data_IF_605692452326
#
_entry.id   IF_605692452326
#
_cell.length_a   1.000
_cell.length_b   1.000
_cell.length_c   1.000
_cell.angle_alpha   90.00
_cell.angle_beta   90.00
_cell.angle_gamma   90.00
#
_symmetry.space_group_name_H-M   'P 1'
#
loop_
_entity.id
_entity.type
_entity.pdbx_description
1 polymer ?
#
# COMPACT_ATOMS: atom_id res chain seq x y z
N UNK A 1 5.84 6.86 9.49
CA UNK A 1 7.08 6.95 10.61
C UNK A 1 8.45 6.29 9.63
N UNK A 2 9.34 6.99 10.64
CA UNK A 2 10.71 6.63 9.98
C UNK A 2 12.28 6.89 11.27
N UNK A 3 12.96 6.37 11.76
CA UNK A 3 14.07 7.21 12.49
C UNK A 3 14.74 7.67 11.53
N UNK A 4 14.70 9.01 11.66
CA UNK A 4 15.62 10.13 11.18
C UNK A 4 16.62 10.58 11.72
N UNK A 5 16.22 10.51 13.02
CA UNK A 5 17.75 11.12 13.91
C UNK A 5 18.16 9.94 14.94
N UNK A 6 19.44 9.41 14.28
CA UNK A 6 20.08 8.69 15.13
C UNK A 6 20.15 8.79 16.89
N UNK A 7 20.11 10.00 16.67
CA UNK A 7 20.58 10.77 18.35
C UNK A 7 19.76 10.60 19.40
N UNK A 8 18.30 10.36 18.93
CA UNK A 8 17.04 10.40 20.38
C UNK A 8 16.30 9.14 19.94
N UNK A 9 16.14 8.61 18.53
CA UNK A 9 15.84 7.75 18.56
C UNK A 9 16.42 6.41 18.01
N UNK A 10 16.26 5.40 18.22
CA UNK A 10 17.00 3.96 17.44
C UNK A 10 15.78 2.57 16.51
N UNK A 11 16.32 1.96 15.60
CA UNK A 11 15.63 0.93 15.11
C UNK A 11 14.79 -0.24 16.02
N UNK A 12 15.51 0.10 17.23
CA UNK A 12 14.88 -1.07 18.15
C UNK A 12 13.93 -1.17 18.91
N UNK A 13 13.69 0.37 19.10
CA UNK A 13 12.61 1.22 20.01
C UNK A 13 11.74 1.11 19.08
N UNK A 14 12.20 1.64 17.51
CA UNK A 14 11.20 1.39 16.65
C UNK A 14 10.27 0.12 16.65
N UNK A 15 10.54 -0.86 16.45
CA UNK A 15 10.61 -2.41 16.44
C UNK A 15 9.89 -2.49 17.54
N UNK A 16 10.68 -2.46 18.46
CA UNK A 16 9.27 -2.69 19.78
C UNK A 16 7.95 -1.73 20.20
N UNK A 17 8.09 -0.65 19.72
CA UNK A 17 6.82 -0.12 19.89
C UNK A 17 6.12 -0.23 19.08
N UNK A 18 6.24 -0.89 17.47
CA UNK A 18 5.25 -1.69 16.33
C UNK A 18 4.83 -2.94 16.85
N UNK A 19 5.72 -3.82 17.60
CA UNK A 19 5.12 -5.16 18.51
C UNK A 19 3.78 -4.52 19.07
N UNK A 20 4.52 -4.10 19.82
CA UNK A 20 3.78 -3.48 21.19
C UNK A 20 2.44 -3.30 20.61
N UNK A 21 2.30 -2.34 20.09
CA UNK A 21 1.23 -1.72 18.91
C UNK A 21 0.46 -2.96 18.36
N UNK A 22 0.86 -3.66 17.66
CA UNK A 22 0.61 -5.12 17.02
C UNK A 22 0.03 -6.04 18.13
N UNK A 23 0.18 -5.96 19.64
CA UNK A 23 -0.27 -6.84 20.31
C UNK A 23 0.48 -8.26 19.89
N UNK A 24 1.76 -7.91 19.84
CA UNK A 24 2.85 -9.01 19.65
C UNK A 24 2.53 -9.94 18.68
N UNK A 25 1.60 -9.72 17.96
CA UNK A 25 0.91 -10.51 16.44
C UNK A 25 1.94 -10.57 15.15
N UNK A 26 2.43 -9.29 14.92
CA UNK A 26 3.18 -8.91 13.73
C UNK A 26 4.38 -9.97 13.97
N UNK A 27 4.74 -10.38 12.70
CA UNK A 27 6.09 -10.80 12.11
C UNK A 27 7.06 -9.78 12.36
N UNK A 28 7.94 -10.16 13.39
CA UNK A 28 8.98 -9.07 13.96
C UNK A 28 10.43 -9.36 12.93
N UNK A 29 10.35 -10.30 11.74
CA UNK A 29 11.16 -9.96 10.40
C UNK A 29 11.31 -8.84 9.90
N UNK A 30 9.31 -9.19 9.31
CA UNK A 30 8.95 -8.61 8.66
C UNK A 30 9.31 -6.74 9.63
N UNK A 31 8.51 -6.84 10.41
CA UNK A 31 8.53 -5.85 10.99
C UNK A 31 9.54 -4.61 11.47
N UNK A 32 11.40 -5.63 11.74
CA UNK A 32 12.65 -5.38 11.34
C UNK A 32 12.64 -4.98 10.01
N UNK A 33 12.16 -5.86 8.82
CA UNK A 33 12.86 -5.09 7.77
C UNK A 33 12.14 -4.02 7.49
N UNK A 34 10.98 -4.17 7.53
CA UNK A 34 10.50 -2.15 7.21
C UNK A 34 10.95 -1.04 8.09
N UNK A 35 11.11 -1.24 9.05
CA UNK A 35 11.93 0.07 10.31
C UNK A 35 12.69 0.42 9.96
N UNK A 36 14.28 -0.69 9.79
CA UNK A 36 15.30 -0.49 9.08
C UNK A 36 15.32 0.06 7.79
N UNK A 37 14.67 -0.38 7.21
CA UNK A 37 14.50 0.48 5.51
C UNK A 37 13.93 1.69 5.43
N UNK A 38 12.59 1.84 6.43
CA UNK A 38 11.95 3.11 6.02
C UNK A 38 13.01 4.28 5.75
N UNK A 39 14.05 4.20 6.32
CA UNK A 39 14.77 5.93 6.02
C UNK A 39 15.04 6.04 4.68
N UNK A 40 15.65 5.01 4.22
CA UNK A 40 15.76 4.74 2.70
C UNK A 40 14.84 5.27 1.79
N UNK A 41 13.45 4.56 1.77
CA UNK A 41 11.90 5.00 1.61
C UNK A 41 11.96 6.66 1.19
N UNK A 42 12.15 6.94 2.74
CA UNK A 42 11.63 8.08 2.91
C UNK A 42 12.60 9.49 1.92
N UNK A 43 14.00 8.95 1.74
CA UNK A 43 14.93 9.56 0.94
C UNK A 43 14.45 9.74 -0.38
N UNK A 44 14.02 8.47 -0.72
CA UNK A 44 13.35 8.18 -2.40
C UNK A 44 12.37 8.87 -2.87
N UNK A 45 11.20 8.71 -1.64
CA UNK A 45 10.13 10.12 -1.44
C UNK A 45 10.48 11.52 -2.12
N UNK A 46 11.63 11.99 -1.04
CA UNK A 46 11.63 12.88 -1.30
C UNK A 46 13.37 13.46 -2.89
N UNK A 47 13.43 12.47 -3.36
CA UNK A 47 13.98 12.33 -4.65
C UNK A 47 12.80 12.78 -6.18
N UNK A 48 11.85 11.95 -5.27
CA UNK A 48 10.93 12.08 -6.46
C UNK A 48 9.82 12.98 -6.43
N UNK A 49 10.52 14.18 -5.44
CA UNK A 49 9.78 15.29 -5.41
C UNK A 49 8.56 15.61 -4.17
N UNK A 50 8.32 14.60 -3.06
CA UNK A 50 7.58 14.97 -1.81
C UNK A 50 8.35 15.87 -0.96
N UNK A 51 7.46 16.42 -0.59
CA UNK A 51 7.82 17.47 0.58
C UNK A 51 7.66 17.24 2.20
N UNK A 52 7.91 16.35 2.33
CA UNK A 52 7.78 16.61 4.24
C UNK A 52 8.26 18.04 5.22
N UNK A 53 7.51 18.52 5.65
CA UNK A 53 8.01 19.73 6.97
C UNK A 53 8.79 19.70 7.35
N UNK A 54 9.86 20.76 7.44
CA UNK A 54 10.79 21.06 7.78
C UNK A 54 11.16 22.06 8.83
N UNK A 55 11.94 21.95 10.05
CA UNK A 55 12.14 23.44 10.88
C UNK A 55 13.05 23.82 9.89
N UNK A 56 13.33 24.94 10.98
CA UNK A 56 14.07 26.70 10.47
C UNK A 56 15.37 26.24 9.96
N UNK A 57 16.46 24.85 10.17
CA UNK A 57 17.02 24.82 10.27
C UNK A 57 17.57 23.39 9.19
N UNK A 58 16.53 23.24 8.46
CA UNK A 58 16.23 22.42 7.62
C UNK A 58 16.26 21.00 8.34
N UNK A 59 16.57 20.29 8.68
CA UNK A 59 15.63 19.05 9.58
C UNK A 59 14.30 19.10 9.74
N UNK A 60 13.84 17.48 9.35
CA UNK A 60 12.50 17.16 9.50
C UNK A 60 11.59 17.78 10.67
N UNK A 61 10.36 18.09 10.41
CA UNK A 61 9.74 18.23 11.62
C UNK A 61 9.17 17.12 11.58
N UNK A 62 9.23 16.57 12.83
CA UNK A 62 8.61 15.22 13.37
C UNK A 62 7.73 15.54 14.79
N UNK A 63 6.28 14.66 14.15
CA UNK A 63 5.05 14.64 15.30
C UNK A 63 5.58 13.24 15.74
N UNK A 64 5.04 12.50 17.15
CA UNK A 64 4.64 12.08 17.78
C UNK A 64 3.60 11.70 17.84
N UNK A 65 2.40 10.62 17.39
CA UNK A 65 1.60 9.77 17.35
C UNK A 65 1.37 8.85 18.13
N UNK A 66 -0.06 8.29 18.69
CA UNK A 66 -0.32 6.98 19.20
C UNK A 66 0.62 5.85 19.58
N UNK A 67 1.04 5.37 20.26
CA UNK A 67 1.80 4.00 20.18
C UNK A 67 3.22 4.39 19.59
N UNK A 68 3.83 5.56 19.47
CA UNK A 68 5.23 6.37 19.08
C UNK A 68 5.99 6.45 20.80
N UNK A 69 7.13 5.76 20.94
CA UNK A 69 8.16 6.25 22.08
C UNK A 69 8.36 7.54 21.45
N UNK A 70 8.81 7.71 20.77
CA UNK A 70 9.91 9.15 20.03
C UNK A 70 9.02 9.86 19.32
N UNK A 71 9.29 11.18 18.43
CA UNK A 71 8.93 12.09 17.02
C UNK A 71 9.74 11.23 15.96
N UNK A 72 8.63 10.80 15.03
CA UNK A 72 9.18 9.80 14.30
C UNK A 72 8.24 10.36 13.24
N UNK A 73 7.44 10.88 13.29
CA UNK A 73 6.26 10.72 11.95
C UNK A 73 7.08 12.36 10.96
N UNK A 74 6.91 11.59 9.73
CA UNK A 74 6.69 12.70 8.73
C UNK A 74 5.52 13.05 8.73
N UNK A 75 5.51 14.23 8.13
CA UNK A 75 4.44 14.91 7.64
C UNK A 75 4.23 16.25 6.72
N UNK A 76 3.25 16.79 5.72
CA UNK A 76 3.15 17.32 5.30
C UNK A 76 1.83 18.25 5.97
N UNK A 77 1.91 19.63 6.57
CA UNK A 77 0.51 20.36 7.29
C UNK A 77 -0.23 19.03 7.35
N UNK A 78 -1.33 18.82 7.44
CA UNK A 78 -2.91 18.15 7.97
C UNK A 78 -2.95 17.02 6.50
N UNK A 79 -2.17 17.35 5.15
CA UNK A 79 -2.65 16.82 4.46
C UNK A 79 -1.39 15.94 3.95
N UNK A 80 -0.61 15.07 4.83
CA UNK A 80 0.57 13.95 4.27
C UNK A 80 0.23 12.95 3.01
N UNK A 81 -0.64 12.63 3.09
CA UNK A 81 -1.39 11.65 2.38
C UNK A 81 -1.63 12.02 0.73
N UNK A 82 -1.64 13.19 0.70
CA UNK A 82 -2.02 14.04 -0.64
C UNK A 82 -0.70 14.49 -0.76
N UNK A 83 0.50 14.58 -0.15
CA UNK A 83 1.08 15.37 -0.74
C UNK A 83 2.10 14.09 -1.18
N UNK A 84 2.28 12.81 -0.77
CA UNK A 84 3.06 11.87 -0.91
C UNK A 84 2.31 11.31 -2.31
N UNK A 85 0.77 11.30 -2.49
CA UNK A 85 0.02 11.30 -3.98
C UNK A 85 0.65 12.03 -5.29
N UNK A 86 0.76 13.58 -4.86
CA UNK A 86 0.84 14.62 -5.53
C UNK A 86 2.51 14.29 -6.38
N UNK A 87 3.53 14.19 -5.69
CA UNK A 87 5.09 14.33 -6.23
C UNK A 87 5.62 12.71 -6.37
N UNK A 88 4.54 11.25 -6.14
CA UNK A 88 4.63 10.42 -6.85
C UNK A 88 3.82 10.29 -8.29
N UNK A 89 2.65 10.65 -8.26
CA UNK A 89 1.83 10.96 -9.48
C UNK A 89 3.06 11.74 -10.74
N UNK A 90 3.16 13.11 -10.11
CA UNK A 90 4.39 13.58 -11.12
C UNK A 90 5.75 13.33 -11.67
N UNK A 91 5.86 12.35 -10.58
CA UNK A 91 7.35 11.50 -11.20
C UNK A 91 6.78 10.50 -11.99
N UNK A 92 5.56 9.45 -11.75
CA UNK A 92 5.58 8.83 -12.80
C UNK A 92 4.97 9.08 -13.74
N UNK A 93 4.26 10.68 -14.11
CA UNK A 93 3.67 11.26 -15.16
C UNK A 93 5.10 11.30 -16.05
N UNK A 94 6.38 11.77 -15.62
CA UNK A 94 7.28 12.36 -15.88
C UNK A 94 8.67 11.01 -16.65
N UNK A 95 7.97 9.83 -16.17
CA UNK A 95 8.46 8.96 -16.30
C UNK A 95 8.15 8.20 -18.07
N UNK A 96 9.27 8.42 -19.50
CA UNK A 96 8.82 7.85 -20.16
C UNK A 96 8.30 6.28 -20.37
N UNK A 97 8.82 5.56 -19.48
CA UNK A 97 8.64 4.38 -19.52
C UNK A 97 7.53 3.64 -18.62
N UNK A 98 6.73 4.81 -18.30
CA UNK A 98 5.78 4.54 -17.36
C UNK A 98 4.29 4.84 -18.36
N UNK A 99 3.37 3.62 -18.06
CA UNK A 99 2.28 3.82 -18.74
C UNK A 99 0.81 3.92 -17.69
N UNK A 100 0.08 5.04 -17.39
CA UNK A 100 -0.50 5.73 -16.84
C UNK A 100 -2.41 4.94 -17.21
N UNK A 101 -2.67 3.72 -17.13
CA UNK A 101 -3.98 3.61 -17.49
C UNK A 101 -5.27 3.90 -16.67
N UNK A 102 -6.03 5.01 -16.54
CA UNK A 102 -6.80 6.01 -15.19
C UNK A 102 -8.30 5.16 -15.76
N UNK A 103 -9.06 5.14 -15.13
CA UNK A 103 -10.64 5.08 -15.12
C UNK A 103 -10.36 3.58 -15.78
N UNK A 104 -9.19 2.62 -15.58
CA UNK A 104 -9.22 1.34 -16.48
C UNK A 104 -9.57 0.06 -15.05
N UNK A 105 -10.68 -0.71 -15.53
CA UNK A 105 -10.53 -1.69 -14.01
C UNK A 105 -10.06 -3.17 -14.68
N UNK A 106 -9.06 -3.42 -13.49
CA UNK A 106 -8.45 -4.86 -13.57
C UNK A 106 -10.39 -6.35 -13.44
N UNK A 107 -10.14 -6.64 -14.30
CA UNK A 107 -11.57 -7.66 -14.14
C UNK A 107 -10.97 -9.22 -13.65
N UNK A 108 -9.99 -9.50 -13.43
CA UNK A 108 -9.35 -10.85 -13.81
C UNK A 108 -7.58 -10.56 -13.28
N UNK A 109 -6.87 -11.77 -12.63
CA UNK A 109 -5.97 -12.11 -13.25
C UNK A 109 -5.50 -13.33 -13.91
N UNK A 110 -4.88 -13.51 -15.29
CA UNK A 110 -4.90 -14.50 -15.95
C UNK A 110 -3.70 -15.01 -15.37
N UNK A 111 -4.24 -16.79 -15.18
CA UNK A 111 -3.22 -17.93 -14.97
C UNK A 111 -3.35 -18.99 -15.85
N UNK A 112 -2.83 -20.28 -15.75
CA UNK A 112 -3.04 -21.13 -16.45
C UNK A 112 -4.26 -21.59 -16.50
N UNK A 113 -4.79 -21.44 -15.74
CA UNK A 113 -6.44 -21.87 -16.33
C UNK A 113 -7.32 -21.01 -17.23
N UNK A 114 -6.59 -19.92 -17.79
CA UNK A 114 -7.35 -19.33 -18.78
C UNK A 114 -6.78 -20.48 -20.26
N UNK A 115 -5.77 -21.02 -19.81
CA UNK A 115 -5.34 -21.71 -20.75
C UNK A 115 -5.47 -23.46 -20.97
N UNK A 116 -6.65 -23.72 -20.24
CA UNK A 116 -7.47 -24.77 -19.74
C UNK A 116 -6.53 -25.75 -19.08
N UNK A 117 -6.11 -25.56 -18.46
CA UNK A 117 -5.00 -26.16 -17.46
C UNK A 117 -6.07 -25.72 -16.25
N UNK A 118 -5.94 -27.15 -15.25
CA UNK A 118 -6.97 -27.13 -14.01
C UNK A 118 -5.48 -26.79 -13.35
N UNK A 119 -6.07 -25.54 -11.83
CA UNK A 119 -5.50 -24.80 -11.01
C UNK A 119 -6.14 -25.04 -10.25
N UNK A 120 -5.91 -25.49 -8.85
CA UNK A 120 -6.04 -25.82 -7.63
C UNK A 120 -5.42 -25.20 -6.80
N UNK A 121 -6.11 -25.26 -6.00
CA UNK A 121 -4.63 -24.75 -4.48
C UNK A 121 -3.47 -25.43 -4.12
N UNK A 122 -3.38 -26.33 -4.44
CA UNK A 122 -2.60 -27.62 -4.56
C UNK A 122 -1.77 -27.86 -5.84
N UNK A 123 -2.36 -26.94 -6.86
CA UNK A 123 -1.45 -27.25 -7.39
C UNK A 123 0.41 -26.45 -7.30
N UNK A 124 1.06 -26.93 -7.73
CA UNK A 124 2.30 -26.01 -7.88
C UNK A 124 2.99 -25.30 -9.11
N UNK A 125 3.35 -24.06 -8.40
CA UNK A 125 3.87 -23.10 -9.59
C UNK A 125 2.70 -22.66 -10.99
N UNK A 126 1.76 -22.07 -9.57
CA UNK A 126 0.80 -21.35 -10.38
C UNK A 126 1.51 -20.18 -11.28
N UNK A 127 1.24 -19.74 -12.33
CA UNK A 127 1.53 -18.91 -12.70
C UNK A 127 0.84 -17.31 -13.04
N UNK A 128 1.28 -16.03 -12.89
CA UNK A 128 0.53 -15.12 -12.93
C UNK A 128 1.18 -14.96 -15.03
N UNK A 129 0.52 -14.35 -15.41
CA UNK A 129 0.62 -13.93 -16.87
C UNK A 129 0.50 -12.62 -17.35
N UNK A 130 -0.44 -11.81 -16.27
CA UNK A 130 -1.20 -10.57 -16.62
C UNK A 130 -2.26 -10.47 -16.31
N UNK A 131 -3.21 -9.64 -16.11
CA UNK A 131 -4.78 -9.45 -16.29
C UNK A 131 -5.45 -9.07 -17.47
N UNK A 132 -6.95 -9.28 -17.30
CA UNK A 132 -7.83 -8.80 -18.03
C UNK A 132 -8.26 -7.26 -17.41
N UNK A 133 -8.20 -6.09 -18.30
CA UNK A 133 -8.65 -5.14 -18.20
C UNK A 133 -9.71 -4.51 -18.79
N UNK A 134 -10.51 -3.96 -18.24
CA UNK A 134 -12.03 -3.55 -18.78
C UNK A 134 -11.24 -1.67 -19.09
N UNK A 135 -11.71 -1.58 -20.30
CA UNK A 135 -11.58 -0.16 -20.75
C UNK A 135 -12.97 0.28 -20.79
N UNK A 136 -12.73 1.34 -20.41
CA UNK A 136 -14.32 2.03 -20.10
C UNK A 136 -14.82 3.08 -21.07
N UNK A 137 -13.55 3.24 -21.91
CA UNK A 137 -13.77 4.18 -23.15
C UNK A 137 -14.36 3.11 -24.78
N UNK A 138 -13.88 2.05 -24.52
CA UNK A 138 -14.17 1.10 -25.49
C UNK A 138 -15.32 -0.01 -25.41
N UNK A 139 -15.38 -0.29 -23.90
CA UNK A 139 -16.24 -1.14 -23.74
C UNK A 139 -15.91 -2.34 -23.11
N UNK A 140 -14.74 -2.98 -23.71
CA UNK A 140 -13.76 -4.03 -24.26
C UNK A 140 -13.12 -4.43 -23.18
N UNK A 141 -12.86 -5.77 -22.85
CA UNK A 141 -11.85 -6.04 -21.80
C UNK A 141 -10.28 -6.62 -22.65
N UNK A 142 -9.68 -5.66 -22.48
CA UNK A 142 -8.56 -6.17 -22.94
C UNK A 142 -7.33 -7.14 -22.26
N UNK A 143 -6.58 -7.72 -22.88
CA UNK A 143 -5.31 -8.61 -22.63
C UNK A 143 -3.96 -8.03 -22.68
N UNK A 144 -3.65 -7.65 -21.26
CA UNK A 144 -2.25 -6.90 -20.60
C UNK A 144 -1.39 -8.32 -20.17
N UNK A 145 -0.28 -8.52 -20.92
CA UNK A 145 0.88 -9.34 -20.66
C UNK A 145 1.87 -9.05 -20.12
N UNK A 146 2.00 -9.34 -18.68
CA UNK A 146 3.35 -8.82 -17.83
C UNK A 146 4.44 -10.48 -17.31
N UNK A 147 5.77 -9.99 -16.97
CA UNK A 147 6.73 -10.76 -16.43
C UNK A 147 6.65 -10.82 -15.24
N UNK A 148 6.09 -9.88 -14.40
CA UNK A 148 5.39 -9.28 -13.08
C UNK A 148 4.19 -8.90 -13.00
N UNK A 149 3.45 -9.42 -12.10
CA UNK A 149 2.15 -8.63 -12.02
C UNK A 149 2.19 -8.16 -10.51
N UNK A 150 2.25 -6.59 -10.27
CA UNK A 150 2.38 -6.29 -8.86
C UNK A 150 0.68 -6.17 -8.31
N UNK A 151 0.20 -6.23 -7.09
CA UNK A 151 -1.45 -6.26 -6.89
C UNK A 151 -1.03 -5.40 -5.90
N UNK A 152 -1.61 -3.91 -6.05
CA UNK A 152 -1.45 -2.36 -5.14
C UNK A 152 -2.80 -1.86 -5.32
N UNK A 153 -3.58 -2.83 -4.84
CA UNK A 153 -5.45 -2.81 -5.39
C UNK A 153 -5.80 -2.27 -3.86
N UNK A 154 -5.48 -1.74 -2.87
CA UNK A 154 -6.00 -1.63 -1.23
C UNK A 154 -6.52 -2.42 -0.81
N UNK A 155 -7.38 -2.40 0.20
CA UNK A 155 -8.18 -2.56 0.98
C UNK A 155 -9.99 -2.90 0.76
N UNK A 156 -10.28 -3.28 1.73
CA UNK A 156 -12.07 -4.36 1.55
C UNK A 156 -12.73 -3.03 2.44
N UNK A 157 -12.20 -1.88 2.94
CA UNK A 157 -13.46 -0.98 3.73
C UNK A 157 -14.96 -1.14 3.34
N UNK A 158 -15.04 -0.98 2.14
CA UNK A 158 -16.64 -0.54 1.51
C UNK A 158 -17.42 -1.85 1.57
N UNK A 159 -17.13 -2.56 2.24
CA UNK A 159 -17.85 -3.47 2.52
C UNK A 159 -18.98 -3.62 4.11
N UNK A 160 -18.27 -2.61 4.55
CA UNK A 160 -18.97 -2.28 5.47
C UNK A 160 -20.09 -0.76 5.33
N UNK A 161 -21.03 -1.05 5.88
CA UNK A 161 -21.94 -0.04 5.79
C UNK A 161 -21.55 1.53 6.10
N UNK A 162 -20.56 1.87 6.83
CA UNK A 162 -20.05 2.72 7.07
C UNK A 162 -18.44 2.69 6.97
N UNK A 163 -17.78 3.47 6.55
CA UNK A 163 -16.30 3.81 6.83
C UNK A 163 -15.37 4.81 5.91
N UNK A 164 -14.78 5.65 6.44
CA UNK A 164 -13.23 6.11 6.18
C UNK A 164 -12.73 5.95 4.70
N UNK A 165 -12.73 4.95 4.62
CA UNK A 165 -11.48 4.89 3.20
C UNK A 165 -12.55 5.25 1.64
N UNK A 166 -12.12 5.69 0.68
CA UNK A 166 -12.58 5.64 -0.59
C UNK A 166 -13.37 4.70 -1.01
N UNK A 167 -14.49 5.31 -1.51
CA UNK A 167 -15.85 4.12 -2.19
C UNK A 167 -14.73 3.11 -3.12
N UNK A 168 -13.32 2.70 -3.65
CA UNK A 168 -12.86 2.14 -4.37
C UNK A 168 -12.49 1.03 -3.71
N UNK A 169 -12.89 1.06 -2.19
CA UNK A 169 -11.94 0.07 -1.32
C UNK A 169 -13.03 -0.89 -1.25
N UNK A 170 -13.05 -1.98 -2.33
CA UNK A 170 -13.99 -2.70 -2.37
C UNK A 170 -13.44 -3.66 -2.49
N UNK A 171 -12.29 -4.41 -2.29
CA UNK A 171 -11.74 -5.66 -2.33
C UNK A 171 -11.45 -6.64 -3.08
N UNK A 172 -11.62 -5.90 -4.89
CA UNK A 172 -11.76 -6.72 -6.33
C UNK A 172 -10.47 -7.33 -5.74
N UNK A 173 -9.25 -6.86 -5.58
CA UNK A 173 -7.45 -7.31 -6.00
C UNK A 173 -7.40 -8.93 -5.00
N UNK A 174 -7.85 -8.63 -3.39
CA UNK A 174 -8.28 -9.60 -2.85
C UNK A 174 -8.92 -10.79 -3.71
N UNK A 175 -10.01 -10.70 -4.02
CA UNK A 175 -11.32 -11.44 -4.72
C UNK A 175 -10.68 -12.10 -6.22
N UNK A 176 -9.74 -11.20 -7.10
CA UNK A 176 -9.05 -11.81 -8.27
C UNK A 176 -7.79 -12.74 -7.67
N UNK A 177 -6.98 -12.55 -6.43
CA UNK A 177 -6.10 -13.54 -5.94
C UNK A 177 -6.60 -14.51 -5.65
N UNK A 178 -7.95 -14.19 -4.70
CA UNK A 178 -8.63 -15.77 -4.61
C UNK A 178 -9.14 -16.95 -5.63
N UNK A 179 -9.68 -16.04 -6.80
CA UNK A 179 -10.17 -16.78 -7.47
C UNK A 179 -9.01 -17.40 -8.31
N UNK A 180 -7.98 -16.96 -8.79
CA UNK A 180 -6.28 -17.09 -9.15
C UNK A 180 -5.86 -18.26 -8.00
N UNK A 181 -6.28 -18.95 -7.26
CA UNK A 181 -6.01 -19.74 -6.35
C UNK A 181 -4.85 -19.19 -5.22
N UNK A 182 -4.33 -17.95 -5.48
CA UNK A 182 -3.09 -17.07 -4.25
C UNK A 182 -3.36 -17.13 -3.16
N UNK A 183 -2.39 -17.41 -2.39
CA UNK A 183 -2.40 -17.13 -1.01
C UNK A 183 -3.22 -15.60 -0.49
N UNK A 184 -4.35 -16.18 0.62
CA UNK A 184 -4.91 -14.82 0.85
C UNK A 184 -5.04 -15.21 2.37
N UNK A 185 -4.73 -14.59 3.30
CA UNK A 185 -4.47 -14.14 5.12
C UNK A 185 -4.49 -13.12 5.60
N UNK A 186 -5.00 -13.10 6.78
CA UNK A 186 -4.95 -11.81 7.59
C UNK A 186 -6.45 -11.08 7.52
N UNK A 187 -7.32 -11.85 7.18
CA UNK A 187 -8.85 -11.60 6.28
C UNK A 187 -9.67 -11.06 7.25
N UNK A 188 -9.28 -11.41 9.06
CA UNK A 188 -10.00 -10.84 9.94
C UNK A 188 -9.53 -10.00 10.76
N UNK A 189 -8.35 -9.04 10.26
CA UNK A 189 -7.61 -8.10 10.57
C UNK A 189 -8.29 -6.81 9.58
N UNK A 190 -9.10 -6.07 10.56
CA UNK A 190 -10.12 -4.90 9.66
C UNK A 190 -9.82 -3.53 11.05
N UNK A 191 -8.73 -2.71 10.97
CA UNK A 191 -8.89 -1.63 11.52
C UNK A 191 -10.06 -0.53 11.22
N UNK A 192 -10.56 -0.58 12.50
CA UNK A 192 -11.89 0.53 12.90
C UNK A 192 -11.12 1.96 13.57
N UNK A 193 -11.19 3.08 12.90
CA UNK A 193 -11.21 4.42 13.49
C UNK A 193 -11.89 4.33 14.64
N UNK A 194 -11.44 5.03 15.44
CA UNK A 194 -11.69 5.37 16.95
C UNK A 194 -13.19 6.32 17.07
N UNK A 195 -12.71 7.22 16.58
CA UNK A 195 -13.35 8.54 16.16
C UNK A 195 -13.63 8.96 14.38
N UNK A 196 -15.07 8.89 14.42
CA UNK A 196 -15.08 9.63 13.05
C UNK A 196 -16.24 10.61 13.47
N UNK A 197 -16.27 11.51 12.37
CA UNK A 197 -17.42 12.53 12.18
C UNK A 197 -18.67 11.58 11.72
N UNK A 198 -19.68 11.79 12.41
CA UNK A 198 -21.18 11.16 11.93
C UNK A 198 -21.34 12.07 10.92
N UNK A 199 -21.97 11.97 9.82
CA UNK A 199 -22.73 13.01 9.22
C UNK A 199 -23.99 12.10 8.69
N UNK A 200 -25.01 12.12 9.08
CA UNK A 200 -26.60 10.96 8.81
C UNK A 200 -26.78 12.16 7.46
#
# INVERSE_FOLDING_TARGET
ASVTNLLVDDFEKHIHDTMVAGDWISDPDAVRQVVTHAPEGIRELVEWGVNFDKKADGSFDLHREGGHSEFRILHHADDTGFEIQRGLMEAVRSNPYIDVLENHFAVEIITQHHLGVRVTRRTPDIECYGAYILNPDTHRVDTYLAKVTLMATGGTGSVYASTTNPNISTGDGIAMVYRAKGKVEGMEFVQFHPTALYNP
#
